data_IF_509649867898
#
_entry.id   IF_509649867898
#
_cell.length_a   1.000
_cell.length_b   1.000
_cell.length_c   1.000
_cell.angle_alpha   90.00
_cell.angle_beta   90.00
_cell.angle_gamma   90.00
#
_symmetry.space_group_name_H-M   'P 1'
#
loop_
_entity.id
_entity.type
_entity.pdbx_description
1 polymer ?
#
# COMPACT_ATOMS: atom_id res chain seq x y z
N UNK A 1 4.70 24.21 14.24
CA UNK A 1 4.86 22.99 14.03
C UNK A 1 4.79 23.05 12.39
N UNK A 2 5.98 23.40 11.92
CA UNK A 2 6.25 23.88 10.60
C UNK A 2 7.73 23.32 10.05
N UNK A 3 7.75 22.15 9.13
CA UNK A 3 8.40 22.52 8.39
C UNK A 3 9.87 22.19 8.36
N UNK A 4 10.17 21.10 8.25
CA UNK A 4 11.60 20.13 7.60
C UNK A 4 12.15 20.92 5.89
N UNK A 5 12.96 21.93 6.25
CA UNK A 5 13.37 21.38 4.49
C UNK A 5 14.75 21.60 4.62
N UNK A 6 15.26 20.57 3.74
CA UNK A 6 16.11 20.29 2.95
C UNK A 6 18.09 21.31 3.44
N UNK A 7 18.38 19.97 3.43
CA UNK A 7 19.83 20.08 3.43
C UNK A 7 20.86 20.18 1.95
N UNK A 8 20.86 21.04 1.78
CA UNK A 8 22.09 21.19 0.16
C UNK A 8 22.96 20.73 0.84
N UNK A 9 23.88 19.32 0.48
CA UNK A 9 25.23 19.17 0.79
C UNK A 9 26.24 19.72 -0.76
N UNK A 10 26.84 20.60 -0.33
CA UNK A 10 28.07 21.20 -0.99
C UNK A 10 28.75 20.33 -0.97
N UNK A 11 29.19 19.63 -2.01
CA UNK A 11 30.81 19.51 -2.04
C UNK A 11 31.62 20.83 -1.87
N UNK A 12 32.95 20.41 -0.91
CA UNK A 12 34.56 20.78 -1.24
C UNK A 12 35.11 20.36 -0.26
N UNK A 13 36.31 20.20 -1.09
CA UNK A 13 37.71 19.86 -0.39
C UNK A 13 38.25 19.03 0.61
N UNK A 14 39.38 18.08 0.04
CA UNK A 14 39.79 17.28 0.74
C UNK A 14 41.05 18.16 1.71
N UNK A 15 41.66 17.57 2.96
CA UNK A 15 42.67 16.44 2.86
C UNK A 15 43.14 15.86 4.73
N UNK A 16 43.00 14.53 4.58
CA UNK A 16 43.94 14.15 5.38
C UNK A 16 43.81 13.67 6.91
N UNK A 17 44.07 12.31 7.85
CA UNK A 17 44.17 11.53 8.26
C UNK A 17 45.20 12.02 10.02
N UNK A 18 44.73 11.96 11.27
CA UNK A 18 45.00 10.32 11.82
C UNK A 18 43.88 10.52 13.17
N UNK A 19 43.79 9.43 13.79
CA UNK A 19 43.54 8.69 15.26
C UNK A 19 42.15 9.38 15.87
N UNK A 20 41.38 8.41 16.75
CA UNK A 20 40.71 8.45 17.64
C UNK A 20 39.43 8.51 17.71
N UNK A 21 38.61 7.68 18.02
CA UNK A 21 37.40 6.74 18.13
C UNK A 21 36.06 8.15 19.25
N UNK A 22 35.06 8.51 18.47
CA UNK A 22 34.35 7.67 18.41
C UNK A 22 32.87 8.50 17.72
N UNK A 23 32.37 8.01 16.72
CA UNK A 23 31.13 8.48 15.59
C UNK A 23 30.19 6.95 15.90
N UNK A 24 28.76 7.95 16.80
CA UNK A 24 28.08 6.67 17.00
C UNK A 24 27.10 6.75 15.82
N UNK A 25 27.38 5.24 14.73
CA UNK A 25 26.88 5.12 13.83
C UNK A 25 25.73 4.24 13.84
N UNK A 26 24.78 4.35 13.97
CA UNK A 26 23.32 3.58 14.46
C UNK A 26 23.27 2.72 12.56
N UNK A 27 24.07 2.21 12.10
CA UNK A 27 23.76 1.56 10.88
C UNK A 27 23.17 0.27 11.15
N UNK A 28 21.89 -0.07 11.47
CA UNK A 28 21.59 -1.12 11.20
C UNK A 28 22.04 -1.49 9.79
N UNK A 29 22.48 -2.10 9.28
CA UNK A 29 23.23 -2.73 8.11
C UNK A 29 21.98 -3.98 7.63
N UNK A 30 20.78 -3.56 7.33
CA UNK A 30 19.84 -4.47 6.77
C UNK A 30 20.41 -4.95 5.10
N UNK A 31 21.56 -5.51 5.29
CA UNK A 31 22.16 -6.01 3.71
C UNK A 31 21.19 -6.81 3.02
N UNK A 32 19.85 -6.76 3.70
CA UNK A 32 18.69 -7.47 2.28
C UNK A 32 18.46 -6.68 0.93
N UNK A 33 17.82 -6.82 -0.06
CA UNK A 33 17.38 -5.83 -1.24
C UNK A 33 16.94 -5.27 -0.90
N UNK A 34 16.25 -4.09 -0.67
CA UNK A 34 15.10 -3.19 -0.47
C UNK A 34 13.81 -3.71 -1.47
N UNK A 35 12.84 -4.34 -1.25
CA UNK A 35 12.09 -4.34 -2.62
C UNK A 35 10.70 -2.82 -2.03
N UNK A 36 10.93 -2.37 -3.41
CA UNK A 36 10.22 -1.56 -3.62
C UNK A 36 8.27 -1.68 -3.80
N UNK A 37 7.89 -1.47 -2.19
CA UNK A 37 6.05 -1.70 -2.49
C UNK A 37 5.31 -0.77 -3.48
N UNK A 38 5.06 -0.95 -4.46
CA UNK A 38 3.88 -0.69 -5.45
C UNK A 38 2.66 -0.97 -4.69
N UNK A 39 2.04 0.43 -4.41
CA UNK A 39 0.55 0.11 -4.07
C UNK A 39 -1.16 0.94 -4.86
N UNK A 40 -1.68 -0.17 -5.18
CA UNK A 40 -2.35 0.05 -6.11
C UNK A 40 -3.95 0.16 -5.16
N UNK A 41 -4.94 1.39 -5.40
CA UNK A 41 -6.16 1.04 -5.36
C UNK A 41 -7.20 0.95 -6.10
N UNK A 42 -7.93 -0.07 -5.97
CA UNK A 42 -9.14 -0.73 -6.49
C UNK A 42 -10.60 0.39 -6.39
N UNK A 43 -11.22 0.42 -6.79
CA UNK A 43 -12.31 1.16 -6.70
C UNK A 43 -13.78 0.42 -6.87
N UNK A 44 -14.34 -0.13 -5.97
CA UNK A 44 -15.31 -1.01 -6.70
C UNK A 44 -16.77 -0.40 -7.20
N UNK A 45 -16.42 0.84 -7.09
CA UNK A 45 -17.62 1.77 -8.24
C UNK A 45 -17.12 1.81 -9.46
N UNK A 46 -15.68 1.27 -9.88
CA UNK A 46 -15.37 1.21 -11.77
C UNK A 46 -16.21 0.35 -11.94
N UNK A 47 -16.75 -0.69 -11.28
CA UNK A 47 -17.98 -1.66 -12.30
C UNK A 47 -18.94 -1.33 -12.96
N UNK A 48 -19.23 0.27 -12.91
CA UNK A 48 -20.60 0.50 -13.33
C UNK A 48 -20.16 1.68 -13.72
N UNK A 49 -18.78 1.60 -14.50
CA UNK A 49 -18.72 2.65 -15.68
C UNK A 49 -19.07 2.15 -17.50
N UNK A 50 -19.20 2.98 -18.14
CA UNK A 50 -20.29 2.42 -19.52
C UNK A 50 -18.68 2.13 -20.46
N UNK A 51 -18.85 0.92 -21.11
CA UNK A 51 -18.44 0.73 -22.08
C UNK A 51 -16.97 0.19 -21.82
N UNK A 52 -15.60 0.48 -22.15
CA UNK A 52 -14.18 0.65 -22.13
C UNK A 52 -13.73 0.83 -21.06
N UNK A 53 -14.71 1.88 -20.53
CA UNK A 53 -14.38 2.50 -19.24
C UNK A 53 -14.64 1.33 -17.77
N UNK A 54 -15.32 0.03 -18.23
CA UNK A 54 -15.46 -0.72 -17.01
C UNK A 54 -14.57 -1.50 -16.60
N UNK A 55 -14.27 -1.50 -15.82
CA UNK A 55 -13.28 -2.22 -14.73
C UNK A 55 -13.78 -3.07 -13.73
N UNK A 56 -13.23 -4.86 -13.49
CA UNK A 56 -13.62 -5.41 -12.82
C UNK A 56 -11.89 -5.65 -12.51
N UNK A 57 -12.10 -6.65 -11.01
CA UNK A 57 -10.92 -6.85 -10.38
C UNK A 57 -9.48 -7.60 -11.40
N UNK A 58 -10.40 -8.66 -12.56
CA UNK A 58 -9.92 -9.54 -12.90
C UNK A 58 -8.95 -8.67 -14.76
N UNK A 59 -9.51 -7.36 -14.64
CA UNK A 59 -8.67 -6.25 -15.21
C UNK A 59 -7.19 -5.76 -14.75
N UNK A 60 -7.24 -6.52 -13.34
CA UNK A 60 -5.38 -5.91 -12.68
C UNK A 60 -4.53 -6.84 -13.47
N UNK A 61 -3.93 -6.08 -14.21
CA UNK A 61 -2.63 -7.05 -14.11
C UNK A 61 -1.72 -7.15 -12.71
N UNK A 62 -1.60 -8.47 -12.64
CA UNK A 62 -0.95 -8.93 -11.34
C UNK A 62 0.41 -8.78 -11.11
N UNK A 63 1.41 -8.09 -12.05
CA UNK A 63 2.71 -8.15 -12.18
C UNK A 63 2.76 -6.13 -11.79
N UNK A 64 1.56 -5.15 -11.72
CA UNK A 64 1.63 -3.63 -11.94
C UNK A 64 2.00 -3.53 -10.34
N UNK A 65 1.47 -4.39 -9.08
CA UNK A 65 1.27 -3.86 -8.22
C UNK A 65 1.72 -4.99 -7.12
N UNK A 66 2.53 -4.54 -6.00
CA UNK A 66 2.76 -5.85 -5.11
C UNK A 66 1.65 -5.35 -3.85
N UNK A 67 0.77 -4.22 -4.05
CA UNK A 67 -0.08 -4.46 -2.50
C UNK A 67 -1.17 -3.66 -3.43
N UNK A 68 -2.20 -4.49 -3.24
CA UNK A 68 -3.42 -3.37 -3.44
C UNK A 68 -4.85 -3.50 -2.14
N UNK A 69 -5.04 -2.26 -2.55
CA UNK A 69 -6.08 -1.78 -1.06
C UNK A 69 -7.75 -1.43 -2.04
N UNK A 70 -8.13 -2.27 -1.76
CA UNK A 70 -9.83 -2.19 -1.84
C UNK A 70 -10.35 -1.00 -1.41
N UNK A 71 -11.28 -0.45 -2.24
CA UNK A 71 -11.83 0.75 -1.67
C UNK A 71 -13.35 0.88 -2.06
N UNK A 72 -14.38 0.71 -1.29
CA UNK A 72 -14.02 1.04 0.15
C UNK A 72 -14.90 0.12 0.77
N UNK A 73 -14.70 -0.41 2.11
CA UNK A 73 -15.69 -0.76 3.40
C UNK A 73 -16.43 0.21 3.61
N UNK A 74 -17.76 0.36 4.43
CA UNK A 74 -18.34 1.16 5.49
C UNK A 74 -18.30 0.60 6.45
N UNK A 75 -19.11 1.61 7.31
CA UNK A 75 -19.27 1.15 9.09
C UNK A 75 -20.64 1.24 9.37
N UNK A 76 -21.29 0.20 9.60
CA UNK A 76 -22.73 -0.13 10.36
C UNK A 76 -22.27 -0.65 11.73
N UNK A 77 -22.87 0.36 12.42
CA UNK A 77 -22.85 0.09 14.24
C UNK A 77 -21.62 0.14 14.81
N UNK A 78 -20.57 0.89 14.48
CA UNK A 78 -19.27 0.80 14.78
C UNK A 78 -18.55 -0.88 14.38
N UNK A 79 -18.89 -1.67 13.08
CA UNK A 79 -18.47 -2.24 12.84
C UNK A 79 -18.24 -2.21 11.26
N UNK A 80 -17.14 -2.75 10.66
CA UNK A 80 -17.02 -2.71 9.21
C UNK A 80 -17.78 -3.78 8.56
N UNK A 81 -18.45 -3.08 7.46
CA UNK A 81 -19.37 -3.83 6.26
C UNK A 81 -19.17 -3.40 4.96
N UNK A 82 -19.60 -4.49 4.08
CA UNK A 82 -19.53 -4.25 2.66
C UNK A 82 -20.23 -2.44 2.02
N UNK A 83 -19.63 -2.04 1.29
CA UNK A 83 -20.76 -0.86 0.82
C UNK A 83 -21.09 -1.32 -0.64
N UNK A 84 -20.76 -2.29 -1.70
CA UNK A 84 -21.19 -2.27 -2.38
C UNK A 84 -21.98 -3.74 -2.15
N UNK A 85 -23.01 -4.17 -2.79
CA UNK A 85 -24.13 -5.18 -2.48
C UNK A 85 -22.97 -6.60 -3.08
N UNK A 86 -22.26 -6.36 -3.67
CA UNK A 86 -21.65 -7.61 -4.57
C UNK A 86 -20.07 -7.89 -3.97
N UNK A 87 -19.54 -7.07 -2.54
CA UNK A 87 -18.26 -7.07 -1.75
C UNK A 87 -17.97 -8.03 -1.56
N UNK A 88 -18.99 -8.61 -0.72
CA UNK A 88 -18.93 -10.27 0.04
C UNK A 88 -19.63 -11.32 -0.69
N UNK A 89 -18.99 -12.66 -0.64
CA UNK A 89 -19.24 -13.85 -0.88
C UNK A 89 -20.81 -14.42 -0.94
N UNK A 90 -21.13 -14.51 -1.12
CA UNK A 90 -23.00 -15.46 -1.22
C UNK A 90 -22.67 -17.13 -1.60
N UNK A 91 -23.97 -17.63 -1.03
CA UNK A 91 -23.57 -19.21 -1.79
C UNK A 91 -23.33 -19.38 -3.22
N UNK A 92 -23.95 -18.72 -3.96
CA UNK A 92 -23.95 -18.73 -5.38
C UNK A 92 -22.55 -18.15 -6.10
N UNK A 93 -21.93 -17.02 -5.59
CA UNK A 93 -21.00 -16.15 -6.36
C UNK A 93 -19.62 -15.93 -5.11
N UNK A 94 -18.40 -15.93 -5.95
CA UNK A 94 -17.49 -15.01 -4.90
C UNK A 94 -17.64 -13.29 -5.11
N UNK A 95 -17.52 -12.69 -3.99
CA UNK A 95 -17.55 -11.38 -4.20
C UNK A 95 -16.00 -10.71 -4.48
N UNK A 96 -16.83 -9.76 -4.85
CA UNK A 96 -15.61 -8.52 -5.40
C UNK A 96 -13.88 -8.14 -4.61
N UNK A 97 -14.36 -8.34 -3.10
CA UNK A 97 -13.31 -8.75 -2.25
C UNK A 97 -11.90 -9.35 -2.22
N UNK A 98 -13.13 -11.39 -2.02
CA UNK A 98 -11.92 -11.92 -2.50
C UNK A 98 -11.18 -12.00 -4.08
N UNK A 99 -12.39 -11.84 -5.02
CA UNK A 99 -11.48 -12.22 -6.16
C UNK A 99 -10.76 -11.15 -6.42
N UNK A 100 -10.53 -10.03 -6.01
CA UNK A 100 -9.30 -8.63 -5.46
C UNK A 100 -8.11 -9.10 -5.21
N UNK A 101 -8.31 -9.79 -4.28
CA UNK A 101 -7.51 -10.44 -3.38
C UNK A 101 -7.27 -12.08 -3.35
N UNK A 102 -6.68 -12.71 -4.62
CA UNK A 102 -6.34 -14.36 -4.95
C UNK A 102 -5.16 -15.11 -4.00
N UNK A 103 -4.55 -13.66 -3.87
CA UNK A 103 -3.61 -14.52 -2.70
C UNK A 103 -3.83 -14.09 -1.20
N UNK A 104 -3.19 -14.90 -0.86
CA UNK A 104 -3.06 -14.30 0.62
C UNK A 104 -2.13 -12.73 1.58
N UNK A 105 -2.43 -12.14 0.78
CA UNK A 105 -2.16 -10.56 1.15
C UNK A 105 -3.18 -10.56 1.62
N UNK A 106 -2.98 -10.66 3.56
CA UNK A 106 -3.50 -10.37 4.47
C UNK A 106 -4.88 -8.83 4.12
N UNK A 107 -5.91 -9.20 3.34
CA UNK A 107 -6.91 -8.16 3.56
C UNK A 107 -6.58 -7.46 4.60
N UNK A 108 -6.23 -5.88 4.31
CA UNK A 108 -5.96 -5.19 5.36
C UNK A 108 -7.39 -4.81 6.37
N UNK A 109 -7.56 -5.90 6.69
CA UNK A 109 -8.41 -5.89 8.40
C UNK A 109 -7.62 -5.82 9.33
N UNK A 110 -6.24 -4.54 8.90
CA UNK A 110 -5.06 -3.69 9.92
C UNK A 110 -6.04 -2.47 9.86
N UNK A 111 -6.73 -1.98 9.06
CA UNK A 111 -7.49 -0.79 8.89
C UNK A 111 -8.43 -0.51 10.38
N UNK A 112 -7.84 -0.87 11.01
CA UNK A 112 -8.79 -0.79 12.63
C UNK A 112 -7.60 0.27 13.41
N UNK A 113 -6.57 1.03 12.90
CA UNK A 113 -6.04 1.68 13.30
C UNK A 113 -5.88 3.03 12.43
N UNK A 114 -6.05 3.84 12.05
CA UNK A 114 -6.30 4.63 11.65
C UNK A 114 -7.84 5.89 12.26
N UNK A 115 -7.88 5.63 13.67
CA UNK A 115 -8.72 6.67 14.26
C UNK A 115 -7.79 7.35 15.45
#
# INVERSE_FOLDING_TARGET
METTKIVIVGSFLSIFFHTGATSLHSTSTDNGPKEYKRVCYYTNWSQYRPGRGKFLPENVDPSLCTHIIYAFATMSGNRLAAYEWNDEDTAWSTGMYETSSPRPVTLCRHLGEFI
#
